data_IF_787437955967
#
_entry.id   IF_787437955967
#
_cell.length_a   1.000
_cell.length_b   1.000
_cell.length_c   1.000
_cell.angle_alpha   90.00
_cell.angle_beta   90.00
_cell.angle_gamma   90.00
#
_symmetry.space_group_name_H-M   'P 1'
#
loop_
_entity.id
_entity.type
_entity.pdbx_description
1 polymer ?
#
# COMPACT_ATOMS: atom_id res chain seq x y z
N UNK A 1 9.09 15.07 1.42
CA UNK A 1 7.99 15.41 1.85
C UNK A 1 7.14 13.50 2.27
N UNK A 2 6.75 13.78 3.07
CA UNK A 2 6.16 12.24 3.69
C UNK A 2 4.77 12.82 3.28
N UNK A 3 3.89 11.58 2.74
CA UNK A 3 2.09 12.07 2.95
C UNK A 3 2.14 10.40 4.14
N UNK A 4 1.39 10.52 5.11
CA UNK A 4 0.90 9.72 6.23
C UNK A 4 -0.56 9.30 5.30
N UNK A 5 -0.95 8.08 5.10
CA UNK A 5 -2.44 7.62 4.53
C UNK A 5 -2.83 6.89 6.18
N UNK A 6 -4.09 7.16 6.39
CA UNK A 6 -4.81 5.95 6.83
C UNK A 6 -6.63 6.44 6.80
N UNK A 7 -6.94 5.06 7.12
CA UNK A 7 -8.90 4.94 7.25
C UNK A 7 -9.44 6.28 7.98
N UNK A 8 -8.64 5.93 9.26
CA UNK A 8 -9.10 6.82 10.47
C UNK A 8 -8.48 8.38 10.21
N UNK A 9 -9.39 8.80 10.18
CA UNK A 9 -8.69 10.42 9.89
C UNK A 9 -7.99 10.96 11.38
N UNK A 10 -9.27 10.97 12.28
CA UNK A 10 -8.55 11.30 13.63
C UNK A 10 -6.87 10.79 14.11
N UNK A 11 -6.86 9.35 14.23
CA UNK A 11 -5.84 8.85 14.58
C UNK A 11 -4.39 9.04 13.63
N UNK A 12 -4.68 9.23 12.41
CA UNK A 12 -3.99 10.10 11.45
C UNK A 12 -3.03 10.99 11.74
N UNK A 13 -4.23 11.98 11.94
CA UNK A 13 -3.71 13.29 12.59
C UNK A 13 -3.11 13.64 13.65
N UNK A 14 -3.51 13.17 14.46
CA UNK A 14 -2.58 12.41 15.76
C UNK A 14 -1.49 11.72 15.57
N UNK A 15 -0.79 10.93 14.34
CA UNK A 15 0.16 10.56 14.43
C UNK A 15 0.81 11.53 13.58
N UNK A 16 0.80 12.18 12.88
CA UNK A 16 1.47 13.42 12.43
C UNK A 16 1.87 14.00 13.12
N UNK A 17 0.94 14.68 14.08
CA UNK A 17 1.41 15.45 15.48
C UNK A 17 2.56 14.92 15.99
N UNK A 18 2.81 13.75 16.34
CA UNK A 18 3.23 12.90 17.60
C UNK A 18 4.70 12.80 16.56
N UNK A 19 4.75 12.40 14.96
CA UNK A 19 6.11 12.45 14.49
C UNK A 19 6.94 13.79 14.54
N UNK A 20 5.68 14.92 13.75
CA UNK A 20 6.12 16.37 14.27
C UNK A 20 6.66 16.95 15.76
N UNK A 21 6.00 16.38 16.76
CA UNK A 21 6.83 16.45 18.01
C UNK A 21 8.30 15.76 17.96
N UNK A 22 8.43 14.30 17.40
CA UNK A 22 9.85 13.73 17.31
C UNK A 22 10.91 14.35 16.12
N UNK A 23 10.54 15.47 16.00
CA UNK A 23 11.26 16.34 14.67
C UNK A 23 11.04 16.37 13.67
N UNK A 24 10.52 15.54 13.08
CA UNK A 24 10.12 15.18 11.49
C UNK A 24 8.76 16.37 11.03
N UNK A 25 9.56 17.27 10.35
CA UNK A 25 8.52 18.15 9.45
C UNK A 25 7.72 18.21 8.65
N UNK A 26 8.28 17.80 7.69
CA UNK A 26 7.64 17.64 6.11
C UNK A 26 7.02 16.22 6.61
N UNK A 27 5.93 16.30 7.08
CA UNK A 27 4.74 15.17 6.66
C UNK A 27 3.12 15.65 6.99
N UNK A 28 2.74 15.03 6.12
CA UNK A 28 0.92 15.67 5.97
C UNK A 28 0.53 14.22 5.82
N UNK A 29 -0.51 15.06 6.67
CA UNK A 29 -1.72 13.82 7.02
C UNK A 29 -2.73 13.42 5.49
N UNK A 30 -2.91 12.46 4.90
CA UNK A 30 -4.20 12.77 3.90
C UNK A 30 -4.94 11.05 3.91
N UNK A 31 -6.31 11.46 4.41
CA UNK A 31 -7.18 10.46 4.30
C UNK A 31 -7.20 9.37 3.21
N UNK A 32 -6.88 7.96 3.40
CA UNK A 32 -7.60 6.86 2.47
C UNK A 32 -8.00 5.61 3.31
N UNK A 33 -9.17 5.56 2.42
CA UNK A 33 -9.63 4.06 2.50
C UNK A 33 -8.77 3.32 1.53
N UNK A 34 -8.38 2.17 1.29
CA UNK A 34 -8.26 1.45 0.19
C UNK A 34 -9.71 0.36 -0.47
N UNK A 35 -10.43 0.34 0.49
CA UNK A 35 -11.62 -0.29 -0.08
C UNK A 35 -12.23 0.61 -0.51
N UNK A 36 -12.43 1.92 -0.95
CA UNK A 36 -13.06 3.07 -1.50
C UNK A 36 -12.19 3.65 -2.67
N UNK A 37 -12.95 3.31 -3.67
CA UNK A 37 -12.27 3.91 -4.91
C UNK A 37 -12.31 5.20 -5.43
N UNK A 38 -13.49 6.10 -4.53
CA UNK A 38 -13.28 7.40 -4.45
C UNK A 38 -12.00 8.27 -3.87
N UNK A 39 -11.80 7.27 -2.64
CA UNK A 39 -10.66 7.75 -1.72
C UNK A 39 -9.85 7.52 -2.46
N UNK A 40 -9.62 6.31 -3.33
CA UNK A 40 -8.58 6.61 -3.77
C UNK A 40 -7.87 7.53 -5.05
N UNK A 41 -8.87 7.95 -5.61
CA UNK A 41 -8.95 9.02 -6.80
C UNK A 41 -8.47 10.18 -6.27
N UNK A 42 -9.01 10.48 -4.73
CA UNK A 42 -8.87 11.62 -3.90
C UNK A 42 -7.41 11.76 -3.69
N UNK A 43 -6.90 10.87 -3.34
CA UNK A 43 -5.29 10.83 -3.06
C UNK A 43 -4.88 11.14 -4.28
N UNK A 44 -4.65 10.27 -5.54
CA UNK A 44 -4.13 10.27 -6.82
C UNK A 44 -3.91 11.51 -7.49
N UNK A 45 -5.37 12.92 -6.91
CA UNK A 45 -5.44 13.60 -7.44
C UNK A 45 -4.73 14.91 -6.79
N UNK A 46 -4.89 14.46 -5.14
CA UNK A 46 -4.22 15.55 -4.43
C UNK A 46 -2.66 15.35 -4.65
N UNK A 47 -1.99 14.32 -5.05
CA UNK A 47 -0.62 13.84 -5.34
C UNK A 47 -0.46 14.89 -6.46
N UNK A 48 -1.16 14.22 -7.40
CA UNK A 48 -0.94 14.86 -8.89
C UNK A 48 -0.81 16.83 -8.75
N UNK A 49 -2.12 17.19 -7.62
CA UNK A 49 -1.99 18.73 -8.07
C UNK A 49 -1.30 19.65 -6.90
N UNK A 50 -0.70 18.85 -6.31
CA UNK A 50 -0.17 19.43 -4.81
C UNK A 50 1.93 19.06 -5.55
N UNK A 51 2.14 17.79 -6.02
CA UNK A 51 3.60 17.56 -5.96
C UNK A 51 3.71 16.82 -7.52
N UNK A 52 2.50 17.31 -8.34
CA UNK A 52 3.09 16.21 -9.55
C UNK A 52 3.43 15.01 -9.92
N UNK A 53 4.20 14.32 -9.18
CA UNK A 53 4.86 13.14 -9.23
C UNK A 53 4.65 11.98 -7.59
N UNK A 54 4.79 10.66 -8.00
CA UNK A 54 4.81 9.95 -6.89
C UNK A 54 6.57 9.20 -6.97
N UNK A 55 7.42 9.45 -5.83
CA UNK A 55 8.24 8.44 -6.19
C UNK A 55 8.54 6.95 -5.39
N UNK A 56 7.74 6.97 -4.04
CA UNK A 56 7.67 5.91 -3.75
C UNK A 56 6.23 5.28 -2.93
N UNK A 57 5.89 4.32 -3.18
CA UNK A 57 4.80 3.88 -2.27
C UNK A 57 5.12 2.71 -1.20
N UNK A 58 4.38 2.94 -0.17
CA UNK A 58 5.13 1.64 0.85
C UNK A 58 3.50 0.98 1.11
N UNK A 59 3.17 -0.02 0.37
CA UNK A 59 2.06 -0.81 0.76
C UNK A 59 1.72 -1.32 2.12
N UNK A 60 1.76 -0.87 2.96
CA UNK A 60 1.66 -1.83 4.19
C UNK A 60 -0.07 -2.04 5.08
N UNK A 61 -1.12 -1.66 4.41
CA UNK A 61 -2.08 -1.64 5.10
C UNK A 61 -2.33 -2.92 5.28
N UNK A 62 -2.73 -3.32 6.52
CA UNK A 62 -2.71 -4.87 6.99
C UNK A 62 -4.44 -4.50 7.75
N UNK A 63 -5.33 -5.66 7.64
CA UNK A 63 -5.95 -5.97 8.26
C UNK A 63 -5.77 -6.63 9.81
N UNK A 64 -6.08 -6.07 10.95
CA UNK A 64 -5.88 -6.65 12.39
C UNK A 64 -6.81 -7.35 12.32
N UNK A 65 -6.93 -8.84 12.81
CA UNK A 65 -7.65 -10.08 12.90
C UNK A 65 -7.02 -11.50 12.56
N UNK A 66 -6.76 -12.46 14.00
CA UNK A 66 -6.63 -13.44 13.88
C UNK A 66 -7.04 -14.50 12.84
N UNK A 67 -8.21 -14.15 12.49
CA UNK A 67 -9.13 -15.10 11.46
C UNK A 67 -9.15 -13.71 9.88
N UNK A 68 -8.46 -13.83 9.22
CA UNK A 68 -8.72 -13.73 7.95
C UNK A 68 -9.51 -14.35 7.66
N UNK A 69 -10.79 -14.76 6.63
CA UNK A 69 -11.32 -15.42 5.66
C UNK A 69 -10.43 -15.43 4.14
N UNK A 70 -10.44 -16.20 3.20
CA UNK A 70 -9.56 -16.20 1.75
C UNK A 70 -9.98 -15.18 1.09
N UNK A 71 -11.48 -14.87 1.29
CA UNK A 71 -11.98 -13.52 0.26
C UNK A 71 -11.94 -11.82 1.36
N UNK A 72 -11.29 -12.13 2.54
CA UNK A 72 -11.22 -10.51 3.11
C UNK A 72 -9.84 -10.40 2.60
N UNK A 73 -8.87 -11.36 2.77
CA UNK A 73 -7.30 -11.60 2.09
C UNK A 73 -7.50 -11.33 0.43
N UNK A 74 -8.20 -11.80 -0.28
CA UNK A 74 -8.25 -11.63 -1.48
C UNK A 74 -8.64 -10.25 -1.81
N UNK A 75 -9.61 -9.37 -1.03
CA UNK A 75 -10.51 -8.06 -1.49
C UNK A 75 -8.92 -7.52 -1.10
N UNK A 76 -8.48 -7.45 -0.31
CA UNK A 76 -7.51 -6.59 0.39
C UNK A 76 -6.44 -6.31 -0.89
N UNK A 77 -6.10 -7.67 -1.07
CA UNK A 77 -4.37 -7.79 -2.33
C UNK A 77 -5.36 -7.06 -3.42
N UNK A 78 -6.20 -7.54 -3.76
CA UNK A 78 -7.08 -6.45 -4.94
C UNK A 78 -6.98 -4.96 -4.73
N UNK A 79 -7.62 -4.45 -3.52
CA UNK A 79 -7.37 -3.20 -3.71
C UNK A 79 -6.13 -2.11 -3.40
N UNK A 80 -5.05 -3.50 -2.54
CA UNK A 80 -3.75 -2.53 -2.61
C UNK A 80 -3.38 -2.24 -4.28
N UNK A 81 -3.44 -3.60 -4.81
CA UNK A 81 -3.26 -3.27 -6.78
C UNK A 81 -4.42 -2.17 -6.99
N UNK A 82 -4.98 -2.14 -7.10
CA UNK A 82 -6.15 -0.73 -7.47
C UNK A 82 -5.52 0.42 -7.10
N UNK A 83 -5.08 0.73 -5.64
CA UNK A 83 -4.33 1.85 -5.19
C UNK A 83 -2.95 1.87 -6.11
N UNK A 84 -2.19 0.85 -6.62
CA UNK A 84 -1.35 1.14 -7.20
C UNK A 84 -1.61 1.38 -8.66
N UNK A 85 -2.86 0.79 -9.34
CA UNK A 85 -2.70 1.52 -10.70
C UNK A 85 -3.09 2.42 -10.85
N UNK A 86 -3.91 2.97 -10.20
CA UNK A 86 -3.87 4.50 -9.98
C UNK A 86 -3.21 5.56 -9.72
N UNK A 87 -1.82 5.04 -9.29
CA UNK A 87 -1.11 5.89 -8.93
C UNK A 87 0.52 5.72 -9.89
N UNK A 88 0.14 4.89 -11.18
CA UNK A 88 1.17 4.81 -11.86
C UNK A 88 1.43 5.66 -12.83
N UNK A 89 0.18 6.90 -13.45
CA UNK A 89 0.42 8.18 -13.61
C UNK A 89 1.40 8.82 -13.03
N UNK A 90 1.49 9.23 -11.99
CA UNK A 90 2.79 9.68 -11.14
C UNK A 90 3.34 8.96 -10.76
N UNK A 91 4.09 8.08 -11.18
CA UNK A 91 5.08 6.87 -10.92
C UNK A 91 6.01 7.29 -11.77
N UNK A 92 5.43 7.00 -13.28
CA UNK A 92 6.21 7.42 -14.69
C UNK A 92 6.91 8.44 -14.48
N UNK A 93 6.48 9.72 -13.76
CA UNK A 93 7.15 11.02 -13.73
C UNK A 93 8.06 11.22 -12.83
N UNK A 94 8.26 10.25 -12.15
CA UNK A 94 9.58 9.82 -10.93
C UNK A 94 10.29 9.16 -12.08
N UNK A 95 11.65 9.70 -11.83
CA UNK A 95 13.30 8.99 -12.50
C UNK A 95 13.70 7.47 -11.33
N UNK A 96 13.15 7.49 -10.77
CA UNK A 96 13.79 6.48 -9.44
C UNK A 96 11.89 6.13 -8.23
N UNK A 97 10.95 5.67 -9.53
CA UNK A 97 9.63 5.06 -8.76
C UNK A 97 9.59 3.68 -7.87
N UNK A 98 9.55 3.52 -6.85
CA UNK A 98 9.34 2.32 -5.98
C UNK A 98 8.09 2.35 -5.22
N UNK A 99 7.68 1.08 -5.58
CA UNK A 99 6.90 0.04 -5.04
C UNK A 99 7.30 -1.14 -3.74
N UNK A 100 7.01 -0.45 -2.75
CA UNK A 100 7.18 -1.39 -1.06
C UNK A 100 6.04 -2.03 -0.91
N UNK A 101 5.85 -3.13 -0.90
CA UNK A 101 4.99 -4.16 -0.09
C UNK A 101 5.50 -5.02 0.82
N UNK A 102 5.12 -4.18 1.89
CA UNK A 102 5.35 -4.94 3.68
C UNK A 102 4.11 -6.38 3.78
N UNK A 103 5.23 -7.33 3.85
CA UNK A 103 4.17 -8.74 4.47
C UNK A 103 4.68 -9.16 5.44
N UNK A 104 4.08 -10.25 5.94
CA UNK A 104 4.13 -10.48 7.06
C UNK A 104 4.68 -12.07 7.35
N UNK A 105 5.37 -12.76 7.90
CA UNK A 105 5.30 -14.05 7.91
C UNK A 105 4.21 -14.81 7.66
N UNK A 106 2.77 -14.61 7.60
CA UNK A 106 1.95 -15.32 7.19
C UNK A 106 2.18 -15.28 6.08
N UNK A 107 2.68 -14.73 5.20
CA UNK A 107 2.66 -14.67 3.69
C UNK A 107 3.80 -15.64 2.98
N UNK A 108 4.64 -15.98 3.77
CA UNK A 108 5.35 -17.17 3.38
C UNK A 108 4.67 -18.37 2.65
N UNK A 109 5.49 -19.04 1.66
CA UNK A 109 4.81 -19.88 0.84
C UNK A 109 5.33 -21.32 1.60
N UNK A 110 5.97 -21.35 2.64
CA UNK A 110 5.42 -22.32 3.41
C UNK A 110 4.18 -22.54 3.78
N UNK A 111 3.65 -21.40 4.28
CA UNK A 111 1.98 -21.70 4.60
C UNK A 111 0.60 -21.74 3.39
N UNK A 112 1.09 -21.82 2.31
CA UNK A 112 0.05 -22.24 1.39
C UNK A 112 -0.32 -23.32 1.20
N UNK A 113 -1.43 -23.47 1.44
CA UNK A 113 -1.90 -25.05 1.40
C UNK A 113 -2.12 -25.50 0.32
N UNK A 114 -2.39 -24.93 -1.05
CA UNK A 114 -2.26 -25.55 -2.30
C UNK A 114 -0.95 -25.98 -3.16
N UNK A 115 -0.80 -27.17 -2.83
CA UNK A 115 -0.13 -27.84 -3.20
C UNK A 115 0.79 -27.35 -4.82
N UNK A 116 -0.54 -27.22 -5.57
CA UNK A 116 -0.04 -27.08 -7.17
C UNK A 116 0.62 -25.30 -7.16
N UNK A 117 -0.38 -24.56 -6.27
CA UNK A 117 0.37 -22.89 -6.29
C UNK A 117 1.60 -22.89 -5.69
N UNK A 118 2.21 -23.75 -4.89
CA UNK A 118 3.33 -23.95 -4.08
C UNK A 118 4.72 -24.32 -4.68
N UNK A 119 4.03 -25.80 -5.78
CA UNK A 119 5.03 -25.57 -6.99
C UNK A 119 5.70 -25.03 -7.55
N UNK A 120 4.17 -24.44 -8.19
CA UNK A 120 4.78 -23.37 -9.62
C UNK A 120 5.43 -21.89 -8.98
N UNK A 121 4.89 -21.90 -7.84
CA UNK A 121 5.62 -20.05 -7.42
C UNK A 121 7.13 -20.00 -6.27
N UNK A 122 7.54 -21.88 -6.23
CA UNK A 122 9.02 -22.58 -5.83
C UNK A 122 9.82 -22.19 -7.00
N UNK A 123 9.28 -22.41 -8.45
CA UNK A 123 10.28 -22.54 -9.25
C UNK A 123 10.54 -21.00 -9.79
N UNK A 124 11.83 -20.41 -9.10
CA UNK A 124 12.33 -19.32 -9.10
C UNK A 124 12.88 -19.29 -10.77
N UNK A 125 13.20 -20.33 -11.22
CA UNK A 125 13.41 -20.01 -12.54
C UNK A 125 12.50 -19.99 -13.74
N UNK A 126 11.35 -20.61 -13.23
CA UNK A 126 10.65 -20.59 -14.27
C UNK A 126 9.62 -19.28 -14.10
N UNK A 127 9.48 -18.44 -12.80
CA UNK A 127 8.81 -17.24 -12.97
C UNK A 127 9.48 -16.04 -13.97
N UNK A 128 8.53 -15.86 -15.40
CA UNK A 128 8.96 -14.94 -16.38
C UNK A 128 8.65 -13.43 -16.12
N UNK A 129 9.13 -12.46 -16.63
CA UNK A 129 8.61 -10.87 -16.04
C UNK A 129 7.65 -10.76 -17.19
#
# INVERSE_FOLDING_TARGET
>A
MVILIARDEKRGTEAVENLKACGLSDIIFHQLDVTDSASIASLADYIKNKFEKLDILVNNTGVSGFIMDAESFTSLKLKSGELSQALIPLFRLSSSARIVNVSSGLGQLKNVTNEWAREVLSDVDGLTE
#
